data_IF_880590567374
#
_entry.id   IF_880590567374
#
_cell.length_a   1.000
_cell.length_b   1.000
_cell.length_c   1.000
_cell.angle_alpha   90.00
_cell.angle_beta   90.00
_cell.angle_gamma   90.00
#
_symmetry.space_group_name_H-M   'P 1'
#
loop_
_entity.id
_entity.type
_entity.pdbx_description
1 polymer ?
#
# COMPACT_ATOMS: atom_id res chain seq x y z
N UNK A 1 78.49 6.41 -22.96
CA UNK A 1 77.30 6.46 -23.42
C UNK A 1 76.25 6.10 -22.57
N UNK A 2 75.77 7.61 -22.51
CA UNK A 2 74.95 8.06 -20.83
C UNK A 2 73.29 7.52 -21.47
N UNK A 3 72.64 6.46 -21.23
CA UNK A 3 70.95 6.46 -21.33
C UNK A 3 70.42 6.89 -20.34
N UNK A 4 69.95 8.32 -20.22
CA UNK A 4 68.56 8.59 -19.53
C UNK A 4 67.56 8.18 -19.72
N UNK A 5 66.90 7.41 -19.34
CA UNK A 5 65.32 7.01 -19.28
C UNK A 5 64.18 8.32 -18.79
N UNK A 6 64.19 9.09 -19.54
CA UNK A 6 62.80 10.07 -19.10
C UNK A 6 61.72 9.61 -18.44
N UNK A 7 61.05 9.31 -17.50
CA UNK A 7 60.13 8.50 -16.75
C UNK A 7 59.30 9.99 -16.67
N UNK A 8 58.45 9.65 -18.06
CA UNK A 8 57.11 10.55 -18.43
C UNK A 8 56.07 9.86 -17.93
N UNK A 9 55.28 9.43 -16.77
CA UNK A 9 54.21 9.56 -17.10
C UNK A 9 53.05 10.67 -16.77
N UNK A 10 52.24 10.33 -17.89
CA UNK A 10 51.25 11.37 -17.47
C UNK A 10 50.14 11.13 -16.34
N UNK A 11 50.55 12.08 -15.25
CA UNK A 11 49.80 12.47 -14.38
C UNK A 11 47.62 12.48 -15.17
N UNK A 12 47.71 11.26 -14.44
CA UNK A 12 45.41 10.82 -14.84
C UNK A 12 45.48 11.91 -13.73
N UNK A 13 44.94 13.19 -14.45
CA UNK A 13 44.39 13.60 -13.19
C UNK A 13 42.65 12.77 -12.97
N UNK A 14 42.55 12.40 -12.02
CA UNK A 14 41.87 11.25 -11.01
C UNK A 14 40.44 12.78 -11.06
N UNK A 15 39.98 12.80 -12.25
CA UNK A 15 38.80 13.67 -12.28
C UNK A 15 38.08 13.00 -10.35
N UNK A 16 37.57 14.55 -9.69
CA UNK A 16 36.90 13.83 -8.38
C UNK A 16 35.69 12.69 -8.95
N UNK A 17 35.60 11.70 -8.40
CA UNK A 17 34.26 11.37 -8.10
C UNK A 17 33.85 12.14 -7.58
N UNK A 18 32.72 13.11 -7.97
CA UNK A 18 32.19 13.90 -6.78
C UNK A 18 30.78 12.89 -6.24
N UNK A 19 30.96 12.29 -4.70
CA UNK A 19 29.90 11.75 -4.38
C UNK A 19 28.71 12.61 -4.31
N UNK A 20 28.19 12.17 -5.91
CA UNK A 20 26.53 13.02 -5.78
C UNK A 20 26.07 12.04 -4.20
N UNK A 21 25.93 12.11 -3.26
CA UNK A 21 24.69 11.36 -2.45
C UNK A 21 23.62 11.73 -3.21
N UNK A 22 23.24 10.86 -3.29
CA UNK A 22 21.48 10.50 -4.10
C UNK A 22 20.83 11.12 -3.32
N UNK A 23 20.38 12.00 -3.83
CA UNK A 23 19.06 12.98 -3.71
C UNK A 23 18.13 12.26 -2.70
N UNK A 24 18.17 12.36 -1.57
CA UNK A 24 16.90 11.55 -0.98
C UNK A 24 15.16 12.22 -1.19
N UNK A 25 15.30 12.80 -2.02
CA UNK A 25 14.03 13.60 -2.37
C UNK A 25 13.88 13.55 -3.78
N UNK A 26 12.77 12.96 -4.64
CA UNK A 26 12.53 12.66 -5.66
C UNK A 26 12.90 14.65 -6.26
N UNK A 27 12.77 14.96 -7.66
CA UNK A 27 12.63 15.74 -8.03
C UNK A 27 11.57 16.62 -7.93
N UNK A 28 11.37 17.73 -7.36
CA UNK A 28 10.46 18.57 -6.64
C UNK A 28 9.23 19.14 -8.03
N UNK A 29 9.70 19.12 -9.40
CA UNK A 29 8.81 19.22 -10.20
C UNK A 29 7.55 18.24 -10.21
N UNK A 30 8.50 17.01 -10.30
CA UNK A 30 7.78 15.30 -10.36
C UNK A 30 6.98 15.33 -9.49
N UNK A 31 7.10 15.85 -8.50
CA UNK A 31 5.93 15.19 -7.30
C UNK A 31 5.03 16.51 -6.98
N UNK A 32 5.65 17.59 -7.37
CA UNK A 32 4.12 18.38 -7.06
C UNK A 32 3.46 18.22 -8.50
N UNK A 33 3.90 17.74 -9.40
CA UNK A 33 2.91 17.42 -10.89
C UNK A 33 2.03 16.54 -10.29
N UNK A 34 2.85 15.27 -9.57
CA UNK A 34 1.78 14.13 -9.58
C UNK A 34 0.91 14.64 -8.91
N UNK A 35 1.24 15.04 -7.35
CA UNK A 35 0.34 15.89 -6.20
C UNK A 35 -0.92 16.35 -7.27
N UNK A 36 -0.12 17.08 -7.78
CA UNK A 36 -1.33 18.46 -8.26
C UNK A 36 -2.54 17.41 -9.37
N UNK A 37 -1.98 16.41 -10.04
CA UNK A 37 -3.27 15.92 -10.77
C UNK A 37 -3.60 14.96 -9.68
N UNK A 38 -3.12 14.27 -8.84
CA UNK A 38 -4.13 13.53 -8.25
C UNK A 38 -5.18 14.37 -7.44
N UNK A 39 -5.23 15.47 -6.85
CA UNK A 39 -5.83 16.36 -6.08
C UNK A 39 -7.07 17.24 -7.36
N UNK A 40 -5.89 17.35 -8.33
CA UNK A 40 -7.29 17.73 -9.30
C UNK A 40 -8.39 16.92 -9.60
N UNK A 41 -7.51 15.77 -9.83
CA UNK A 41 -8.73 14.60 -10.25
C UNK A 41 -9.85 14.41 -9.50
N UNK A 42 -9.22 14.27 -8.17
CA UNK A 42 -9.83 13.96 -6.86
C UNK A 42 -11.02 15.39 -6.80
N UNK A 43 -10.88 16.53 -6.95
CA UNK A 43 -11.67 17.80 -7.18
C UNK A 43 -12.88 17.18 -8.63
N UNK A 44 -12.39 16.87 -9.47
CA UNK A 44 -13.18 16.64 -10.73
C UNK A 44 -14.03 15.57 -10.54
N UNK A 45 -14.21 14.96 -9.96
CA UNK A 45 -15.27 13.63 -9.25
C UNK A 45 -16.30 14.29 -8.22
N UNK A 46 -15.94 15.47 -8.06
CA UNK A 46 -17.57 16.36 -7.78
C UNK A 46 -18.04 17.04 -8.67
N UNK A 47 -17.74 16.80 -10.15
CA UNK A 47 -18.19 17.36 -11.16
C UNK A 47 -18.94 16.66 -12.57
N UNK A 48 -18.35 15.49 -12.09
CA UNK A 48 -18.49 14.00 -12.99
C UNK A 48 -19.53 13.15 -12.38
N UNK A 49 -20.57 13.60 -12.49
CA UNK A 49 -21.52 12.32 -11.97
C UNK A 49 -21.67 10.94 -13.59
N UNK A 50 -20.97 10.09 -13.26
CA UNK A 50 -20.98 8.89 -14.25
C UNK A 50 -22.50 7.99 -13.78
N UNK A 51 -23.41 7.60 -14.96
CA UNK A 51 -24.44 6.91 -14.74
C UNK A 51 -24.37 5.55 -14.26
N UNK A 52 -24.63 5.13 -12.88
CA UNK A 52 -24.71 4.19 -12.38
C UNK A 52 -25.59 2.86 -13.24
N UNK A 53 -24.15 1.78 -13.83
CA UNK A 53 -24.61 0.64 -14.56
C UNK A 53 -24.82 -0.85 -13.74
N UNK A 54 -25.75 -1.30 -13.65
CA UNK A 54 -26.02 -2.72 -13.11
C UNK A 54 -25.50 -3.65 -13.96
N UNK A 55 -24.11 -4.27 -13.43
CA UNK A 55 -23.36 -5.07 -14.50
C UNK A 55 -23.80 -6.51 -13.92
N UNK A 56 -24.33 -7.46 -14.43
CA UNK A 56 -24.95 -8.44 -14.15
C UNK A 56 -23.89 -9.71 -15.43
N UNK A 57 -23.00 -10.51 -13.98
CA UNK A 57 -22.53 -11.84 -14.79
C UNK A 57 -23.26 -12.81 -14.65
N UNK A 58 -23.56 -13.67 -14.89
CA UNK A 58 -23.82 -14.95 -14.43
C UNK A 58 -22.74 -15.93 -14.15
N UNK A 59 -22.05 -16.37 -12.81
CA UNK A 59 -21.11 -17.21 -12.50
C UNK A 59 -21.83 -18.63 -11.77
N UNK A 60 -21.85 -19.92 -12.49
CA UNK A 60 -22.30 -20.81 -12.34
C UNK A 60 -23.81 -21.12 -12.13
N UNK A 61 -24.47 -20.21 -13.33
CA UNK A 61 -25.72 -20.08 -12.77
C UNK A 61 -26.34 -19.37 -11.82
N UNK A 62 -25.89 -18.27 -10.84
CA UNK A 62 -26.32 -17.44 -9.95
C UNK A 62 -26.03 -15.79 -10.49
N UNK A 63 -27.15 -15.14 -10.96
CA UNK A 63 -26.42 -13.85 -11.56
C UNK A 63 -26.02 -13.05 -10.07
N UNK A 64 -24.86 -12.76 -10.84
CA UNK A 64 -24.26 -11.75 -9.63
C UNK A 64 -24.19 -10.48 -11.02
N UNK A 65 -24.98 -9.66 -10.00
CA UNK A 65 -25.81 -8.10 -9.89
C UNK A 65 -24.44 -7.88 -9.15
N UNK A 66 -23.44 -6.43 -9.82
CA UNK A 66 -22.79 -5.68 -8.94
C UNK A 66 -23.10 -4.46 -9.29
N UNK A 67 -23.73 -3.64 -8.74
CA UNK A 67 -23.31 -2.01 -9.10
C UNK A 67 -22.47 -1.44 -9.65
N UNK A 68 -22.13 -0.94 -10.54
CA UNK A 68 -20.75 -0.28 -10.86
C UNK A 68 -20.71 0.95 -10.58
N UNK A 69 -21.09 1.96 -9.30
CA UNK A 69 -21.08 2.99 -9.13
C UNK A 69 -20.11 3.62 -8.99
N UNK A 70 -20.46 5.12 -9.53
CA UNK A 70 -19.74 5.93 -10.28
C UNK A 70 -18.40 6.25 -9.74
N UNK A 71 -18.82 5.91 -7.95
CA UNK A 71 -17.55 6.65 -6.86
C UNK A 71 -16.60 5.57 -6.84
N UNK A 72 -16.71 3.92 -7.08
CA UNK A 72 -15.74 2.81 -7.12
C UNK A 72 -14.96 3.25 -8.92
N UNK A 73 -15.67 3.50 -9.59
CA UNK A 73 -15.09 3.50 -10.99
C UNK A 73 -14.03 4.82 -10.75
N UNK A 74 -14.46 5.61 -10.40
CA UNK A 74 -13.79 7.08 -9.47
C UNK A 74 -12.35 6.64 -8.88
N UNK A 75 -12.37 6.59 -7.75
CA UNK A 75 -11.33 5.91 -6.72
C UNK A 75 -10.99 4.91 -7.58
N UNK A 76 -11.27 4.18 -8.25
CA UNK A 76 -10.30 3.20 -8.98
C UNK A 76 -8.90 3.54 -10.04
N UNK A 77 -9.54 5.02 -10.91
CA UNK A 77 -9.10 5.09 -11.76
C UNK A 77 -8.25 6.65 -11.22
N UNK A 78 -8.18 6.81 -9.79
CA UNK A 78 -7.45 7.58 -8.98
C UNK A 78 -6.35 6.69 -8.28
N UNK A 79 -6.79 5.24 -7.93
CA UNK A 79 -5.45 4.37 -7.60
C UNK A 79 -4.42 4.16 -8.88
N UNK A 80 -5.08 4.12 -10.11
CA UNK A 80 -4.57 3.99 -11.14
C UNK A 80 -3.56 5.09 -11.62
N UNK A 81 -3.88 6.36 -11.13
CA UNK A 81 -3.32 7.53 -11.70
C UNK A 81 -2.55 7.67 -10.36
N UNK A 82 -2.21 7.57 -9.16
CA UNK A 82 -1.12 7.68 -8.34
C UNK A 82 -0.44 6.24 -8.33
N UNK A 83 -0.84 4.83 -8.79
CA UNK A 83 0.08 4.07 -9.23
C UNK A 83 0.89 4.45 -10.82
N UNK A 84 0.73 4.98 -11.71
CA UNK A 84 1.34 5.02 -12.70
C UNK A 84 2.34 6.85 -12.44
N UNK A 85 2.14 7.49 -11.71
CA UNK A 85 2.70 8.59 -11.16
C UNK A 85 4.14 8.00 -9.96
N UNK A 86 3.58 7.92 -9.47
CA UNK A 86 4.60 6.77 -8.41
C UNK A 86 5.21 5.75 -9.37
N UNK A 87 5.29 5.22 -9.93
CA UNK A 87 6.18 4.30 -10.64
C UNK A 87 7.02 5.14 -12.22
N UNK A 88 6.55 6.37 -12.69
CA UNK A 88 7.43 7.27 -13.15
C UNK A 88 8.47 8.16 -12.14
N UNK A 89 8.26 7.98 -10.83
CA UNK A 89 9.18 8.76 -9.69
C UNK A 89 10.04 7.84 -9.40
N UNK A 90 9.50 6.61 -9.24
CA UNK A 90 10.74 5.61 -8.54
C UNK A 90 11.92 5.42 -9.83
N UNK A 91 11.13 5.69 -10.92
CA UNK A 91 11.90 4.70 -12.36
C UNK A 91 13.26 6.37 -12.20
N UNK A 92 13.04 7.31 -11.64
CA UNK A 92 13.62 8.19 -11.88
C UNK A 92 15.16 8.44 -10.63
N UNK A 93 15.13 7.39 -9.98
CA UNK A 93 16.04 7.17 -8.69
C UNK A 93 17.08 6.45 -9.14
N UNK A 94 18.17 7.54 -8.81
CA UNK A 94 19.59 6.48 -9.73
C UNK A 94 19.70 4.47 -9.84
N UNK A 95 19.68 4.32 -8.70
CA UNK A 95 19.60 3.04 -8.48
C UNK A 95 18.65 2.04 -9.29
N UNK A 96 17.14 2.59 -9.55
CA UNK A 96 16.21 1.99 -10.14
C UNK A 96 16.61 1.45 -11.09
N UNK A 97 17.80 1.12 -11.51
CA UNK A 97 18.14 0.85 -12.67
C UNK A 97 18.70 -0.77 -12.35
N UNK A 98 19.09 -0.69 -11.31
CA UNK A 98 19.84 -1.75 -10.18
C UNK A 98 18.30 -3.02 -9.96
N UNK A 99 17.46 -2.26 -9.56
CA UNK A 99 16.34 -2.57 -8.80
C UNK A 99 15.48 -3.77 -10.23
N UNK A 100 15.27 -4.82 -10.59
CA UNK A 100 14.59 -5.58 -11.48
C UNK A 100 13.28 -4.73 -11.87
N UNK A 101 12.83 -4.54 -13.29
CA UNK A 101 12.25 -3.49 -13.37
C UNK A 101 10.82 -4.36 -12.97
N UNK A 102 10.47 -6.16 -12.53
CA UNK A 102 9.24 -6.65 -12.72
C UNK A 102 9.27 -6.43 -11.46
N UNK A 103 9.63 -5.91 -10.53
CA UNK A 103 8.82 -5.90 -9.16
C UNK A 103 9.01 -4.04 -8.61
N UNK A 104 8.85 -3.94 -9.65
CA UNK A 104 8.38 -1.72 -9.06
C UNK A 104 6.96 -1.81 -8.82
N UNK A 105 5.90 -2.78 -9.65
CA UNK A 105 4.65 -2.82 -9.07
C UNK A 105 4.46 -2.62 -7.14
N UNK A 106 5.20 -3.26 -6.28
CA UNK A 106 5.11 -3.27 -4.65
C UNK A 106 5.10 -1.73 -4.66
N UNK A 107 5.68 -0.65 -4.91
CA UNK A 107 5.88 0.88 -4.96
C UNK A 107 4.47 1.43 -5.39
N UNK A 108 3.61 0.29 -6.19
CA UNK A 108 2.75 1.40 -6.41
C UNK A 108 1.15 0.96 -5.41
N UNK A 109 1.57 -0.04 -4.46
CA UNK A 109 0.32 -0.76 -3.45
C UNK A 109 -0.20 0.55 -3.02
N UNK A 110 0.64 1.24 -1.68
CA UNK A 110 0.53 2.20 -0.96
C UNK A 110 0.31 3.97 -1.35
N UNK A 111 0.38 4.16 -2.78
CA UNK A 111 -0.31 5.35 -3.35
C UNK A 111 -1.31 5.20 -3.62
N UNK A 112 -1.51 3.78 -4.52
CA UNK A 112 -2.71 3.54 -5.01
C UNK A 112 -3.89 3.29 -3.84
N UNK A 113 -3.85 2.73 -2.99
CA UNK A 113 -4.32 2.76 -1.91
C UNK A 113 -5.26 4.06 -0.78
N UNK A 114 -4.21 5.09 -1.13
CA UNK A 114 -3.99 5.88 -0.39
C UNK A 114 -5.44 6.79 -0.99
N UNK A 115 -4.80 6.97 -2.68
CA UNK A 115 -5.80 7.50 -3.83
C UNK A 115 -7.40 6.99 -3.06
N UNK A 116 -7.41 5.66 -3.23
CA UNK A 116 -8.98 5.01 -3.08
C UNK A 116 -9.60 4.94 -2.08
N UNK A 117 -8.75 5.15 -0.51
CA UNK A 117 -9.42 5.52 0.34
C UNK A 117 -9.56 6.54 0.49
N UNK A 118 -8.69 7.98 0.50
CA UNK A 118 -8.92 9.36 -0.08
C UNK A 118 -10.63 9.36 -0.41
N UNK A 119 -10.32 8.95 -1.80
CA UNK A 119 -11.51 9.15 -2.52
C UNK A 119 -13.16 8.85 -2.11
N UNK A 120 -12.93 7.40 -1.41
CA UNK A 120 -14.24 6.62 -0.95
C UNK A 120 -14.75 7.77 0.25
N UNK A 121 -13.55 7.88 0.89
CA UNK A 121 -13.89 9.26 2.39
C UNK A 121 -14.28 10.75 2.12
N UNK A 122 -13.92 11.20 1.07
CA UNK A 122 -14.25 12.76 0.31
C UNK A 122 -15.19 12.37 0.12
N UNK A 123 -15.89 11.63 -0.44
CA UNK A 123 -16.97 11.33 -1.28
C UNK A 123 -18.68 11.00 0.09
N UNK A 124 -17.80 10.80 0.99
CA UNK A 124 -18.84 10.62 1.84
C UNK A 124 -18.48 12.00 3.40
N UNK A 125 -18.07 13.08 2.72
CA UNK A 125 -17.62 14.37 3.30
C UNK A 125 -18.70 14.77 3.92
N UNK A 126 -19.50 14.91 4.86
CA UNK A 126 -20.64 16.01 5.71
C UNK A 126 -21.11 17.02 5.14
N UNK A 127 -19.48 17.82 5.27
CA UNK A 127 -19.32 18.77 4.87
C UNK A 127 -18.49 19.91 4.31
N UNK A 128 -18.27 21.13 3.31
CA UNK A 128 -17.14 21.36 2.04
C UNK A 128 -16.09 21.77 2.90
N UNK A 129 -15.98 22.23 4.12
CA UNK A 129 -15.05 22.56 4.98
C UNK A 129 -14.60 21.00 5.73
N UNK A 130 -15.06 20.15 5.82
CA UNK A 130 -14.59 18.74 6.17
C UNK A 130 -13.69 18.17 5.15
N UNK A 131 -14.64 17.88 3.60
CA UNK A 131 -14.01 17.86 2.16
C UNK A 131 -13.01 18.24 1.61
N UNK A 132 -13.12 19.81 2.25
CA UNK A 132 -11.34 20.63 1.79
C UNK A 132 -10.12 20.06 2.16
N UNK A 133 -10.41 20.08 3.55
CA UNK A 133 -9.41 19.77 4.47
C UNK A 133 -9.16 18.05 4.65
N UNK A 134 -9.89 17.15 4.52
CA UNK A 134 -9.66 15.96 3.87
C UNK A 134 -8.80 16.07 2.49
N UNK A 135 -9.29 16.89 1.32
CA UNK A 135 -8.14 17.13 0.51
C UNK A 135 -6.81 17.45 0.17
N UNK A 136 -6.43 18.85 1.43
CA UNK A 136 -5.45 18.93 1.70
C UNK A 136 -4.89 17.61 2.77
N UNK A 137 -5.56 17.15 3.66
CA UNK A 137 -4.55 16.04 4.15
C UNK A 137 -4.09 15.28 3.44
N UNK A 138 -4.45 14.47 2.20
CA UNK A 138 -4.75 13.60 1.40
C UNK A 138 -3.58 14.21 0.62
N UNK A 139 -3.32 14.66 0.16
CA UNK A 139 -2.10 15.66 -0.49
C UNK A 139 -0.79 15.50 0.24
N UNK A 140 -0.87 15.77 1.38
CA UNK A 140 0.10 16.05 2.40
C UNK A 140 0.54 14.41 2.59
N UNK A 141 -0.29 13.83 2.68
CA UNK A 141 0.02 12.11 3.05
C UNK A 141 0.44 11.53 1.95
N UNK A 142 -0.17 11.69 0.21
CA UNK A 142 0.51 11.09 -0.94
C UNK A 142 1.73 11.81 -0.88
N UNK A 143 2.17 13.37 -0.62
CA UNK A 143 3.68 13.35 -0.41
C UNK A 143 4.54 13.04 -0.04
N UNK A 144 4.15 12.27 1.21
CA UNK A 144 4.95 11.52 2.76
C UNK A 144 5.20 10.00 2.15
N UNK A 145 4.04 10.01 1.74
CA UNK A 145 4.05 8.19 0.94
C UNK A 145 4.82 8.04 0.00
N UNK A 146 4.75 8.82 -1.42
CA UNK A 146 5.92 9.37 -2.25
C UNK A 146 7.88 9.48 -1.78
N UNK A 147 7.92 10.36 -1.06
CA UNK A 147 8.71 10.11 -0.34
C UNK A 147 9.38 9.22 0.21
N UNK A 148 8.68 8.65 0.97
CA UNK A 148 9.13 7.09 1.85
C UNK A 148 9.34 6.25 0.68
N UNK A 149 8.33 5.67 -0.27
CA UNK A 149 8.52 5.01 -1.59
C UNK A 149 9.80 5.03 -2.15
N UNK A 150 10.48 6.49 -2.59
CA UNK A 150 11.13 6.53 -2.67
C UNK A 150 12.45 6.37 -2.01
N UNK A 151 12.67 6.41 -0.96
CA UNK A 151 13.71 6.27 -0.12
C UNK A 151 14.48 5.04 0.53
N UNK A 152 12.83 4.22 -0.02
CA UNK A 152 13.03 2.47 0.26
C UNK A 152 13.43 1.98 -0.90
N UNK A 153 13.75 2.53 -2.12
CA UNK A 153 14.18 2.14 -3.55
C UNK A 153 15.91 1.63 -2.48
N UNK A 154 16.34 2.84 -1.97
CA UNK A 154 17.65 2.18 -1.11
C UNK A 154 17.82 1.77 -0.12
N UNK A 155 18.37 0.40 -0.09
CA UNK A 155 18.31 -0.15 1.46
C UNK A 155 19.28 0.00 1.86
N UNK A 156 20.27 0.68 1.59
CA UNK A 156 21.54 1.44 2.66
C UNK A 156 21.39 2.76 2.91
N UNK A 157 20.27 3.29 2.33
CA UNK A 157 20.00 4.97 2.55
C UNK A 157 20.01 5.04 4.53
N UNK A 158 20.66 6.06 4.68
CA UNK A 158 20.11 6.29 6.47
C UNK A 158 18.79 6.33 6.62
N UNK A 159 18.45 6.76 5.74
CA UNK A 159 16.45 6.96 6.53
C UNK A 159 15.59 5.49 6.48
N UNK A 160 16.41 4.45 5.28
CA UNK A 160 15.43 3.41 5.35
C UNK A 160 14.62 2.93 6.30
N UNK A 161 15.24 2.85 7.18
CA UNK A 161 14.49 2.09 8.41
C UNK A 161 12.98 2.61 8.86
N UNK A 162 13.48 4.12 8.88
CA UNK A 162 12.35 4.93 9.33
C UNK A 162 11.58 5.37 7.88
N UNK A 163 11.59 5.38 6.46
CA UNK A 163 10.83 5.25 5.94
C UNK A 163 10.31 4.22 5.72
N UNK A 164 10.56 2.72 5.87
CA UNK A 164 9.63 1.46 6.01
C UNK A 164 9.11 1.46 7.23
N UNK A 165 9.38 2.01 8.18
CA UNK A 165 8.24 1.71 9.55
C UNK A 165 7.01 2.61 9.14
N UNK A 166 7.51 3.98 9.03
CA UNK A 166 6.28 5.25 8.37
C UNK A 166 5.21 4.30 7.60
N UNK A 167 5.67 3.16 6.02
CA UNK A 167 5.12 2.88 5.58
C UNK A 167 4.25 1.88 5.76
N UNK A 168 4.77 1.02 6.98
CA UNK A 168 4.20 -0.26 7.39
C UNK A 168 3.24 0.47 8.70
N UNK A 169 3.37 1.27 9.16
CA UNK A 169 2.47 1.93 9.84
C UNK A 169 1.10 2.16 9.14
N UNK A 170 1.56 3.20 8.24
CA UNK A 170 0.58 3.19 7.33
C UNK A 170 -0.26 2.18 6.46
N UNK A 171 0.90 1.08 5.95
CA UNK A 171 -0.43 -0.32 5.43
C UNK A 171 -1.40 -0.69 6.69
N UNK A 172 -1.20 -0.59 8.00
CA UNK A 172 -2.04 -0.56 9.18
C UNK A 172 -3.41 -0.14 9.11
N UNK A 173 -2.91 1.17 8.93
CA UNK A 173 -3.98 2.16 8.73
C UNK A 173 -4.98 2.03 7.46
N UNK A 174 -4.28 1.54 6.14
CA UNK A 174 -4.83 1.83 5.13
C UNK A 174 -5.82 0.81 5.32
N UNK A 175 -5.26 -0.89 5.77
CA UNK A 175 -5.45 -2.14 5.79
C UNK A 175 -7.12 -2.00 6.49
N UNK A 176 -7.29 -1.48 7.95
CA UNK A 176 -8.09 -1.07 9.03
C UNK A 176 -9.31 0.21 8.13
N UNK A 177 -8.27 0.90 7.27
CA UNK A 177 -10.04 1.75 6.41
C UNK A 177 -10.36 1.07 5.40
N UNK A 178 -9.85 0.09 4.59
CA UNK A 178 -10.33 -0.30 3.88
C UNK A 178 -11.45 -1.63 3.84
N UNK A 179 -10.89 -2.17 5.28
CA UNK A 179 -11.86 -3.38 6.20
C UNK A 179 -13.22 -2.77 6.38
N UNK A 180 -13.22 -1.53 6.90
CA UNK A 180 -14.17 -0.83 7.65
C UNK A 180 -14.94 -0.74 6.23
N UNK A 181 -14.37 -0.28 5.20
CA UNK A 181 -15.09 0.03 4.01
C UNK A 181 -15.68 -0.57 3.29
N UNK A 182 -15.31 -1.97 3.37
CA UNK A 182 -15.71 -3.20 2.54
C UNK A 182 -17.11 -3.67 3.56
N UNK A 183 -16.78 -3.96 4.92
CA UNK A 183 -17.39 -4.52 5.53
C UNK A 183 -18.69 -3.73 5.33
N UNK A 184 -18.63 -2.10 5.71
CA UNK A 184 -20.22 -1.05 5.80
C UNK A 184 -20.48 -1.41 4.37
N UNK A 185 -20.39 -1.82 3.08
CA UNK A 185 -20.71 -1.46 1.83
C UNK A 185 -22.19 -3.37 1.96
N UNK A 186 -21.80 -3.90 2.86
CA UNK A 186 -23.14 -4.78 2.80
C UNK A 186 -23.37 -5.77 1.83
N UNK A 187 -22.44 -5.52 0.80
CA UNK A 187 -22.36 -6.23 -0.82
C UNK A 187 -22.71 -7.84 -0.04
N UNK A 188 -22.75 -8.41 -1.53
CA UNK A 188 -22.78 -10.12 -1.45
C UNK A 188 -21.27 -10.77 -1.18
N UNK A 189 -21.97 -11.69 -0.08
CA UNK A 189 -20.56 -12.06 0.56
C UNK A 189 -19.41 -12.59 -0.79
N UNK A 190 -19.59 -12.77 -1.67
CA UNK A 190 -18.42 -13.56 -2.80
C UNK A 190 -17.55 -12.20 -3.25
N UNK A 191 -18.10 -10.85 -3.66
CA UNK A 191 -17.52 -9.88 -3.83
C UNK A 191 -17.04 -9.34 -2.63
N UNK A 192 -17.29 -8.74 -1.24
CA UNK A 192 -16.82 -8.77 -0.41
C UNK A 192 -15.91 -9.19 0.37
N UNK A 193 -15.60 -10.86 0.12
CA UNK A 193 -14.83 -11.24 0.46
C UNK A 193 -13.25 -11.35 -0.57
N UNK A 194 -13.66 -11.71 -1.84
CA UNK A 194 -12.59 -11.34 -3.05
C UNK A 194 -11.97 -9.87 -3.22
N UNK A 195 -13.02 -8.67 -2.67
CA UNK A 195 -12.18 -6.94 -2.31
C UNK A 195 -11.26 -7.20 -1.05
N UNK A 196 -11.82 -7.70 0.05
CA UNK A 196 -11.02 -8.37 0.99
C UNK A 196 -9.98 -8.84 0.67
N UNK A 197 -9.74 -10.13 0.07
CA UNK A 197 -8.28 -11.30 -0.55
C UNK A 197 -7.36 -9.71 -0.84
N UNK A 198 -8.46 -9.47 -1.76
CA UNK A 198 -7.50 -8.26 -3.09
C UNK A 198 -6.47 -7.23 -2.52
N UNK A 199 -7.38 -6.84 -1.74
CA UNK A 199 -6.49 -5.61 -0.51
C UNK A 199 -5.85 -6.27 0.42
N UNK A 200 -5.80 -6.90 0.89
CA UNK A 200 -5.26 -7.75 2.00
C UNK A 200 -3.87 -8.62 1.20
N UNK A 201 -3.86 -9.08 0.08
CA UNK A 201 -3.02 -9.77 -0.84
C UNK A 201 -1.80 -8.63 -0.73
N UNK A 202 -2.63 -7.09 -1.68
CA UNK A 202 -1.02 -6.38 -2.32
C UNK A 202 -0.88 -5.78 -0.72
N UNK A 203 -1.67 -5.30 0.15
CA UNK A 203 -1.01 -4.84 2.05
C UNK A 203 0.01 -5.70 2.23
N UNK A 204 0.07 -7.02 2.04
CA UNK A 204 0.74 -8.21 2.97
C UNK A 204 1.62 -8.18 1.84
N UNK A 205 1.42 -8.02 0.65
CA UNK A 205 3.28 -8.28 -0.20
C UNK A 205 3.64 -7.08 -0.06
N UNK A 206 3.42 -5.59 0.12
CA UNK A 206 4.03 -4.78 0.62
C UNK A 206 4.51 -4.62 1.88
N UNK A 207 3.96 -5.26 3.21
CA UNK A 207 4.59 -4.98 4.63
C UNK A 207 5.33 -6.31 4.18
N UNK A 208 5.00 -7.39 3.74
CA UNK A 208 6.19 -8.79 3.53
C UNK A 208 7.24 -8.63 3.09
N UNK A 209 7.30 -7.34 1.93
CA UNK A 209 8.23 -7.01 0.64
C UNK A 209 10.19 -6.60 1.55
N UNK A 210 9.75 -5.80 2.77
CA UNK A 210 10.54 -5.35 4.09
C UNK A 210 11.48 -6.31 3.91
N UNK A 211 10.81 -7.48 4.54
CA UNK A 211 11.72 -8.74 5.20
C UNK A 211 12.73 -9.06 4.01
N UNK A 212 12.90 -8.53 2.56
CA UNK A 212 14.21 -8.78 2.17
C UNK A 212 13.99 -10.48 1.32
N UNK A 213 13.16 -11.10 1.64
CA UNK A 213 13.22 -12.29 1.16
C UNK A 213 13.09 -12.67 -0.18
N UNK A 214 13.08 -13.96 -0.42
CA UNK A 214 13.00 -14.27 -1.95
C UNK A 214 11.39 -13.85 -2.71
N UNK A 215 11.34 -13.14 -3.54
CA UNK A 215 10.20 -12.30 -4.29
C UNK A 215 8.76 -13.63 -4.28
N UNK A 216 9.31 -15.06 -4.69
CA UNK A 216 8.18 -15.72 -4.99
C UNK A 216 8.18 -16.84 -3.35
N UNK A 217 8.44 -16.47 -2.46
CA UNK A 217 7.93 -17.03 -1.05
C UNK A 217 7.36 -15.79 -0.53
N UNK A 218 7.63 -14.23 -0.33
CA UNK A 218 7.09 -13.30 -0.59
C UNK A 218 5.58 -13.10 -0.75
N UNK A 219 5.54 -13.38 -2.20
CA UNK A 219 4.16 -13.55 -2.79
C UNK A 219 3.48 -14.44 -2.47
N UNK A 220 4.20 -15.82 -2.53
CA UNK A 220 3.29 -17.09 -1.79
C UNK A 220 2.93 -16.74 -0.62
N UNK A 221 3.33 -15.73 1.08
CA UNK A 221 2.86 -16.23 2.02
C UNK A 221 1.70 -14.40 1.62
N UNK A 222 1.81 -13.53 1.03
CA UNK A 222 1.09 -12.60 0.70
C UNK A 222 -0.21 -13.22 0.10
N UNK A 223 -0.26 -13.91 -0.56
CA UNK A 223 -1.03 -14.71 -0.94
C UNK A 223 -1.88 -15.58 0.19
N UNK A 224 -1.06 -16.45 0.88
CA UNK A 224 -2.02 -17.12 2.07
C UNK A 224 -2.44 -15.95 2.83
N UNK A 225 -2.18 -14.96 3.01
CA UNK A 225 -2.51 -13.83 4.01
C UNK A 225 -3.87 -13.08 3.60
N UNK A 226 -4.26 -13.09 1.83
CA UNK A 226 -4.89 -12.30 1.38
C UNK A 226 -6.50 -13.59 1.17
N UNK A 227 -5.74 -14.89 1.16
CA UNK A 227 -6.81 -15.58 0.83
C UNK A 227 -7.44 -16.03 2.52
N UNK A 228 -6.97 -16.31 3.63
CA UNK A 228 -7.36 -16.19 5.05
C UNK A 228 -7.95 -14.76 5.61
N UNK A 229 -7.67 -13.84 5.00
CA UNK A 229 -8.69 -12.42 5.51
C UNK A 229 -10.09 -12.79 4.29
N UNK A 230 -10.36 -13.30 3.07
CA UNK A 230 -10.88 -13.31 2.28
C UNK A 230 -11.74 -14.06 3.18
N UNK A 231 -11.51 -15.73 3.44
CA UNK A 231 -12.68 -16.27 4.32
C UNK A 231 -12.42 -15.84 5.57
N UNK A 232 -12.41 -15.28 6.11
CA UNK A 232 -12.83 -14.59 7.38
C UNK A 232 -13.83 -13.47 7.41
N UNK A 233 -13.53 -12.75 5.56
CA UNK A 233 -14.52 -11.92 5.64
C UNK A 233 -15.65 -12.75 5.59
N UNK A 234 -15.85 -13.26 4.52
CA UNK A 234 -16.75 -14.19 4.10
C UNK A 234 -17.59 -14.90 5.20
N UNK A 235 -16.98 -15.44 6.39
CA UNK A 235 -17.34 -16.17 7.70
C UNK A 235 -18.06 -14.84 8.54
N UNK A 236 -18.02 -13.46 8.20
CA UNK A 236 -18.35 -12.26 8.81
C UNK A 236 -19.59 -11.87 8.48
N UNK A 237 -19.35 -11.89 6.91
CA UNK A 237 -20.88 -11.48 6.76
C UNK A 237 -22.00 -12.11 7.42
N UNK A 238 -21.93 -13.69 7.93
CA UNK A 238 -23.11 -14.06 8.71
C UNK A 238 -23.46 -13.77 9.95
N UNK A 239 -22.00 -12.48 10.45
CA UNK A 239 -22.17 -11.94 11.58
C UNK A 239 -23.00 -10.80 11.55
N UNK A 240 -23.65 -10.33 12.73
CA UNK A 240 -24.41 -9.05 12.66
C UNK A 240 -23.48 -8.23 13.49
N UNK A 241 -22.24 -7.47 12.77
CA UNK A 241 -21.41 -7.05 13.66
C UNK A 241 -21.63 -5.41 13.34
N UNK A 242 -21.11 -4.43 14.02
CA UNK A 242 -20.79 -3.63 13.44
C UNK A 242 -19.62 -3.05 12.18
N UNK A 243 -19.69 -2.07 11.46
CA UNK A 243 -18.59 -2.23 10.76
C UNK A 243 -17.03 -2.02 10.81
N UNK A 244 -17.31 -1.05 12.46
CA UNK A 244 -15.92 -1.09 13.13
C UNK A 244 -15.44 -2.23 13.88
N UNK A 245 -16.19 -2.74 13.96
CA UNK A 245 -16.16 -3.95 14.56
C UNK A 245 -15.38 -5.32 14.05
N UNK A 246 -16.07 -5.25 13.13
CA UNK A 246 -15.87 -5.94 11.55
C UNK A 246 -14.25 -6.01 10.71
N UNK A 247 -14.23 -4.55 10.73
CA UNK A 247 -12.60 -4.10 10.31
C UNK A 247 -11.46 -3.93 11.61
N UNK A 248 -11.40 -3.89 12.78
CA UNK A 248 -11.14 -4.14 14.00
C UNK A 248 -10.53 -5.84 13.73
N UNK A 249 -11.41 -6.47 13.74
CA UNK A 249 -11.07 -8.06 13.20
C UNK A 249 -10.73 -8.30 12.19
N UNK A 250 -10.92 -8.48 11.66
CA UNK A 250 -9.79 -8.45 10.19
C UNK A 250 -8.86 -7.70 10.72
N UNK A 251 -8.40 -6.39 10.97
CA UNK A 251 -7.22 -6.48 10.81
C UNK A 251 -6.10 -6.77 12.16
N UNK A 252 -6.54 -7.32 12.97
CA UNK A 252 -6.44 -8.04 13.79
C UNK A 252 -5.58 -9.64 13.57
N UNK A 253 -6.63 -9.95 12.76
CA UNK A 253 -5.94 -11.27 11.45
C UNK A 253 -4.97 -10.92 10.78
N UNK A 254 -5.30 -9.60 10.13
CA UNK A 254 -4.09 -9.19 9.15
C UNK A 254 -2.64 -8.79 10.10
N UNK A 255 -2.96 -8.42 11.06
CA UNK A 255 -1.77 -7.78 11.58
C UNK A 255 -0.77 -8.98 12.48
N UNK A 256 -1.63 -10.21 12.90
CA UNK A 256 -1.59 -11.73 13.11
C UNK A 256 -0.34 -12.44 12.49
N UNK A 257 -1.38 -12.54 10.97
CA UNK A 257 -0.95 -13.07 9.43
C UNK A 257 0.53 -12.86 9.15
N UNK A 258 0.61 -11.16 8.88
CA UNK A 258 1.60 -10.52 8.12
C UNK A 258 2.94 -10.45 9.21
N UNK A 259 2.60 -10.50 11.18
CA UNK A 259 4.21 -10.72 11.80
C UNK A 259 4.07 -11.96 11.61
N UNK A 260 3.80 -13.03 11.54
CA UNK A 260 3.87 -14.16 11.72
C UNK A 260 4.92 -14.33 10.30
N UNK A 261 3.77 -14.39 9.30
CA UNK A 261 4.98 -14.25 7.96
C UNK A 261 6.00 -13.43 7.28
N UNK A 262 6.86 -12.51 8.80
CA UNK A 262 7.46 -11.33 8.16
C UNK A 262 8.57 -12.59 9.38
N UNK A 263 8.08 -13.12 10.66
CA UNK A 263 9.17 -13.72 11.28
C UNK A 263 9.60 -14.69 10.62
N UNK A 264 8.68 -15.48 10.03
CA UNK A 264 9.09 -16.46 9.28
C UNK A 264 10.03 -16.62 7.67
N UNK A 265 9.26 -15.49 7.40
CA UNK A 265 10.93 -14.89 5.99
C UNK A 265 12.20 -14.58 6.78
N UNK A 266 12.58 -14.09 7.68
CA UNK A 266 13.30 -13.43 8.72
C UNK A 266 14.03 -14.62 9.57
N UNK A 267 13.04 -15.62 8.99
CA UNK A 267 14.08 -17.10 9.88
C UNK A 267 14.46 -17.09 11.27
N UNK A 268 13.35 -16.00 12.27
CA UNK A 268 13.62 -15.68 13.31
C UNK A 268 12.20 -16.51 13.72
N UNK A 269 11.00 -16.90 13.36
CA UNK A 269 9.82 -17.73 13.89
C UNK A 269 10.03 -18.86 14.78
N UNK A 270 10.21 -18.64 16.07
CA UNK A 270 10.46 -19.06 16.90
C UNK A 270 9.23 -19.43 18.45
N UNK A 271 9.16 -20.37 19.16
CA UNK A 271 7.63 -20.95 19.94
C UNK A 271 7.48 -19.63 20.60
N UNK A 272 8.48 -18.76 21.30
CA UNK A 272 7.92 -17.52 21.98
C UNK A 272 7.43 -16.59 20.86
N UNK A 273 7.54 -16.35 20.23
CA UNK A 273 7.04 -15.55 18.76
C UNK A 273 5.63 -15.73 18.85
N UNK A 274 5.79 -17.19 18.86
CA UNK A 274 3.99 -18.14 18.42
C UNK A 274 3.07 -17.45 19.04
N UNK A 275 3.98 -17.59 20.95
CA UNK A 275 2.80 -17.08 21.79
C UNK A 275 2.97 -16.03 21.75
N UNK A 276 3.59 -15.04 21.31
CA UNK A 276 3.42 -13.51 21.81
C UNK A 276 2.20 -13.28 21.12
N UNK A 277 2.27 -13.60 19.80
CA UNK A 277 0.93 -13.10 18.56
C UNK A 277 -0.10 -14.07 19.00
N UNK A 278 0.06 -14.77 19.59
CA UNK A 278 -1.06 -15.87 20.24
C UNK A 278 -2.07 -15.20 21.19
N UNK A 279 -1.40 -14.49 22.45
CA UNK A 279 -1.61 -13.78 23.48
C UNK A 279 -2.15 -12.42 22.59
N UNK A 280 -1.68 -11.36 21.48
CA UNK A 280 -1.81 -10.27 21.07
C UNK A 280 -3.88 -10.30 20.57
N UNK A 281 -3.91 -12.03 19.32
CA UNK A 281 -4.49 -12.48 18.98
C UNK A 281 -6.18 -12.58 20.02
N UNK A 282 -5.69 -13.17 21.49
CA UNK A 282 -6.66 -13.01 22.24
C UNK A 282 -7.33 -12.05 22.64
N UNK A 283 -6.31 -11.65 23.47
CA UNK A 283 -6.44 -10.08 24.04
C UNK A 283 -6.80 -9.17 23.10
N UNK A 284 -6.94 -9.07 21.56
CA UNK A 284 -7.11 -7.88 20.82
C UNK A 284 -8.91 -8.40 20.42
N UNK A 285 -8.99 -9.78 20.19
CA UNK A 285 -10.17 -10.63 20.02
C UNK A 285 -10.95 -10.47 21.14
N UNK A 286 -10.87 -10.60 22.57
CA UNK A 286 -11.28 -9.73 23.82
C UNK A 286 -11.80 -8.51 23.88
N UNK A 287 -10.86 -7.33 22.93
CA UNK A 287 -11.40 -6.30 23.29
C UNK A 287 -12.58 -6.45 22.35
N UNK A 288 -12.28 -6.40 20.91
CA UNK A 288 -13.28 -6.29 19.74
C UNK A 288 -14.79 -6.97 20.41
N UNK A 289 -14.64 -8.18 21.38
CA UNK A 289 -16.06 -8.57 22.42
C UNK A 289 -16.70 -7.70 23.13
N UNK A 290 -15.71 -7.13 24.16
CA UNK A 290 -16.25 -6.49 24.74
C UNK A 290 -16.46 -5.00 24.06
N UNK A 291 -16.33 -4.16 23.72
CA UNK A 291 -16.25 -2.92 22.90
C UNK A 291 -17.06 -2.85 21.93
N UNK A 292 -18.15 -4.21 21.65
CA UNK A 292 -19.84 -4.17 21.22
C UNK A 292 -20.56 -3.70 21.64
N UNK A 293 -21.05 -2.42 21.17
CA UNK A 293 -22.21 -1.67 21.67
C UNK A 293 -23.54 -2.62 21.24
#
# INVERSE_FOLDING_TARGET
MNWRLTNDTPHGRIAPVFDRHPTLIPGRQHLSVLVGIVLLSIVLTQFIELPTRPVGISVLGSPLGFELSSDWLMAALLAGLACTGTDAIVRTHPRAREVSLQHTFVYWVQPGLVGLVAARLLAQAPTRAIWAAGLVATGVLIVIVLIAEYTTVDRLAPSYSQARLLLNTLAYVLAFALFVIVYQSHGRSLITATTTLVFSLALALDVLWGAGAEPGRTTALAAAVGLVLGQCDWAMNYWQISAWSGGMLLLLVFYVMTGVATQHLQGRLTRQVLIEFAIVAIGGMAVVFVLRP
#
